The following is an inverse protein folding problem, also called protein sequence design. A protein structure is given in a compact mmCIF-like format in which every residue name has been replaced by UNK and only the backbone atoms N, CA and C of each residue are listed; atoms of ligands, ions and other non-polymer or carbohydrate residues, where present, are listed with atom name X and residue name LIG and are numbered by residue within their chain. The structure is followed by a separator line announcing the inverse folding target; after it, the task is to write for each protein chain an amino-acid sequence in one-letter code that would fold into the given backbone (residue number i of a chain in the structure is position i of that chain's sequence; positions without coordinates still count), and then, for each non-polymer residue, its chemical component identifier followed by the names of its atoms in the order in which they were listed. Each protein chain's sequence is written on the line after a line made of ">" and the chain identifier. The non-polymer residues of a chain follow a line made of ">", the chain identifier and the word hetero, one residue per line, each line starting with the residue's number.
data_IF_613730473579
#
_entry.id   IF_613730473579
#
_cell.length_a   1.000
_cell.length_b   1.000
_cell.length_c   1.000
_cell.angle_alpha   90.00
_cell.angle_beta   90.00
_cell.angle_gamma   90.00
#
_symmetry.space_group_name_H-M   'P 1'
#
loop_
_entity.id
_entity.type
_entity.pdbx_description
1 polymer ?
#
# COMPACT_ATOMS: atom_id res chain seq x y z
N UNK A 1 5.60 -6.99 9.29
CA UNK A 1 4.60 -6.46 8.68
C UNK A 1 5.28 -5.46 7.95
N UNK A 2 5.13 -5.14 6.69
CA UNK A 2 5.87 -4.19 5.90
C UNK A 2 4.62 -3.45 4.92
N UNK A 3 3.99 -2.01 5.05
CA UNK A 3 3.70 -1.11 4.57
C UNK A 3 4.18 -0.65 3.07
N UNK A 4 2.96 -1.73 2.00
CA UNK A 4 3.57 -1.44 0.50
C UNK A 4 3.59 0.07 0.25
N UNK A 5 4.03 1.07 -0.02
CA UNK A 5 4.41 2.23 -1.20
C UNK A 5 3.97 1.80 -2.72
N UNK A 6 3.76 2.67 -3.35
CA UNK A 6 3.41 2.79 -4.54
C UNK A 6 5.11 3.47 -4.96
N UNK A 7 5.07 3.32 -6.57
CA UNK A 7 6.41 3.68 -6.91
C UNK A 7 7.04 5.38 -6.77
N UNK A 8 5.07 6.26 -6.51
CA UNK A 8 5.32 7.66 -6.34
C UNK A 8 5.88 7.84 -4.89
N UNK A 9 5.32 7.27 -3.90
CA UNK A 9 5.82 7.18 -2.91
C UNK A 9 6.86 6.85 -1.99
N UNK A 10 7.58 5.77 -2.92
CA UNK A 10 8.98 4.65 -2.71
C UNK A 10 10.08 6.15 -3.24
N UNK A 11 9.44 7.25 -4.04
CA UNK A 11 10.30 8.21 -4.64
C UNK A 11 10.74 9.58 -4.14
N UNK A 12 9.84 9.26 -2.99
CA UNK A 12 9.71 10.82 -1.89
C UNK A 12 11.02 10.62 -1.28
N UNK A 13 11.71 11.79 -0.98
CA UNK A 13 12.39 12.19 0.11
C UNK A 13 11.83 12.32 1.62
N UNK A 14 12.71 12.21 2.63
CA UNK A 14 12.26 12.33 4.25
C UNK A 14 11.55 13.95 4.26
N UNK A 15 12.22 14.72 3.36
CA UNK A 15 11.69 16.02 3.83
C UNK A 15 10.80 16.79 2.44
N UNK A 16 10.23 16.26 1.51
CA UNK A 16 9.04 16.34 0.68
C UNK A 16 7.83 16.50 1.61
N UNK A 17 7.19 17.56 1.11
CA UNK A 17 5.79 17.69 1.97
C UNK A 17 4.59 17.66 1.32
N UNK A 18 3.40 16.86 2.20
CA UNK A 18 2.65 16.79 1.86
C UNK A 18 1.32 17.74 2.70
N UNK A 19 0.29 18.67 1.18
CA UNK A 19 -0.70 19.46 2.30
C UNK A 19 -2.33 18.53 2.24
N UNK A 20 -2.20 18.25 3.38
CA UNK A 20 -3.51 17.59 4.04
C UNK A 20 -4.64 18.37 5.29
N UNK A 21 -5.40 18.76 4.23
CA UNK A 21 -6.71 19.61 5.46
C UNK A 21 -5.69 20.65 5.92
N UNK A 22 -5.40 21.40 4.85
CA UNK A 22 -4.78 22.40 5.58
C UNK A 22 -3.42 22.10 6.24
N UNK A 23 -2.47 21.38 6.54
CA UNK A 23 -1.62 21.09 7.37
C UNK A 23 -0.69 20.17 6.37
N UNK A 24 0.81 21.04 6.41
CA UNK A 24 2.17 20.19 5.63
C UNK A 24 2.49 19.10 6.84
N UNK A 25 2.55 18.33 6.02
CA UNK A 25 2.92 17.28 6.59
C UNK A 25 4.69 16.70 6.38
N UNK A 26 5.93 16.05 7.00
CA UNK A 26 7.11 15.49 5.82
C UNK A 26 6.87 14.43 5.21
N UNK A 27 6.70 13.70 3.91
CA UNK A 27 7.41 12.20 3.69
C UNK A 27 7.66 11.51 5.17
N UNK A 28 8.42 11.67 5.94
CA UNK A 28 9.28 11.28 6.90
C UNK A 28 8.08 10.95 7.93
N UNK A 29 7.20 11.99 8.54
CA UNK A 29 6.31 11.84 9.60
C UNK A 29 5.78 11.35 8.91
N UNK A 30 5.04 11.34 7.99
CA UNK A 30 3.94 10.21 7.28
C UNK A 30 4.37 8.98 7.74
N UNK A 31 5.58 8.75 6.67
CA UNK A 31 6.21 6.89 6.52
C UNK A 31 6.09 6.67 7.96
N UNK A 32 6.89 7.67 9.41
CA UNK A 32 6.97 6.86 10.42
C UNK A 32 5.55 6.67 10.98
N UNK A 33 4.79 7.59 11.19
CA UNK A 33 2.99 7.78 11.41
C UNK A 33 2.32 6.81 11.16
N UNK A 34 2.27 6.02 9.84
CA UNK A 34 1.86 4.87 9.18
C UNK A 34 2.57 3.67 9.70
N UNK A 35 3.95 3.46 9.98
CA UNK A 35 4.40 2.41 10.19
C UNK A 35 3.98 2.49 11.59
N UNK A 36 3.71 2.77 12.87
CA UNK A 36 3.78 3.54 13.74
C UNK A 36 2.20 2.76 14.60
N UNK A 37 1.20 3.33 13.40
CA UNK A 37 -0.13 2.64 13.85
C UNK A 37 -0.37 1.03 12.89
N UNK A 38 0.35 0.98 12.09
CA UNK A 38 0.37 -0.09 11.73
C UNK A 38 1.67 -1.35 12.62
N UNK A 39 2.23 -0.85 13.25
CA UNK A 39 2.69 -1.85 14.26
C UNK A 39 2.48 -2.60 15.47
N UNK A 40 1.02 -1.97 15.69
CA UNK A 40 0.78 -2.85 17.09
C UNK A 40 -1.08 -3.11 16.87
N UNK A 41 -1.19 -1.16 17.15
CA UNK A 41 -2.81 -1.15 17.16
C UNK A 41 -3.88 -1.32 16.37
N UNK A 42 -3.59 -0.92 14.87
CA UNK A 42 -4.11 -1.88 13.64
C UNK A 42 -4.54 -3.23 13.81
N UNK A 43 -2.92 -4.12 13.86
CA UNK A 43 -2.85 -5.32 13.85
C UNK A 43 -3.54 -6.14 15.00
N UNK A 44 -3.78 -6.09 16.35
CA UNK A 44 -4.32 -5.89 17.45
C UNK A 44 -5.98 -6.08 17.27
N UNK A 45 -6.32 -4.71 16.86
CA UNK A 45 -7.77 -4.48 16.32
C UNK A 45 -8.67 -5.96 15.48
N UNK A 46 -7.30 -5.55 14.30
CA UNK A 46 -8.23 -6.39 13.06
C UNK A 46 -7.73 -8.13 13.71
N UNK A 47 -7.33 -8.06 14.41
CA UNK A 47 -7.36 -10.03 15.34
C UNK A 47 -8.56 -9.89 16.30
N UNK A 48 -8.92 -9.20 16.82
CA UNK A 48 -10.26 -9.39 17.76
C UNK A 48 -11.31 -9.11 16.99
N UNK A 49 -11.00 -8.56 15.72
CA UNK A 49 -12.42 -8.79 14.95
C UNK A 49 -12.94 -9.73 14.54
N UNK A 50 -11.64 -10.10 14.02
CA UNK A 50 -11.64 -11.57 13.58
C UNK A 50 -12.29 -12.40 14.08
N UNK A 51 -11.65 -12.53 15.49
CA UNK A 51 -12.36 -13.91 16.58
C UNK A 51 -13.37 -13.78 16.65
N UNK A 52 -13.70 -12.12 17.18
CA UNK A 52 -15.14 -11.87 16.92
C UNK A 52 -15.94 -12.36 16.11
N UNK A 53 -15.92 -12.46 14.69
CA UNK A 53 -16.66 -12.92 13.58
C UNK A 53 -16.23 -14.22 13.88
N UNK A 54 -15.72 -15.21 14.68
CA UNK A 54 -15.59 -16.30 14.99
C UNK A 54 -14.45 -17.28 13.60
N UNK A 55 -13.49 -16.29 13.15
CA UNK A 55 -12.71 -16.81 12.24
C UNK A 55 -11.30 -17.02 13.27
N UNK A 56 -11.15 -17.92 13.52
CA UNK A 56 -9.71 -18.42 13.95
C UNK A 56 -8.52 -17.47 13.49
N UNK A 57 -8.15 -16.91 14.18
CA UNK A 57 -6.71 -16.04 14.03
C UNK A 57 -5.40 -16.86 15.14
N UNK A 58 -5.89 -18.21 15.94
CA UNK A 58 -4.72 -18.68 16.66
C UNK A 58 -4.26 -19.77 15.69
N UNK A 59 -3.01 -20.48 15.58
CA UNK A 59 -2.53 -21.49 15.55
C UNK A 59 -2.28 -22.16 16.40
N UNK A 60 -2.43 -23.90 15.74
CA UNK A 60 -3.54 -24.84 16.93
C UNK A 60 -2.25 -25.20 17.87
N UNK A 61 -0.81 -25.26 16.78
CA UNK A 61 0.44 -25.55 17.34
C UNK A 61 1.04 -24.55 17.90
N UNK A 62 1.60 -23.04 17.63
CA UNK A 62 1.93 -22.22 18.40
C UNK A 62 1.38 -21.18 18.93
N UNK A 63 0.28 -21.12 19.27
CA UNK A 63 -0.79 -20.67 19.87
C UNK A 63 -0.99 -19.20 19.01
N UNK A 64 -1.30 -18.15 19.56
CA UNK A 64 -1.52 -16.83 19.03
C UNK A 64 -0.60 -15.77 18.15
N UNK A 65 -0.17 -16.37 17.32
CA UNK A 65 0.38 -15.12 16.59
C UNK A 65 -0.12 -14.38 15.71
N UNK A 66 -0.74 -13.09 16.16
CA UNK A 66 -0.80 -12.12 15.26
C UNK A 66 -0.30 -11.86 14.44
N UNK A 67 1.21 -11.87 14.25
CA UNK A 67 2.33 -11.73 13.08
C UNK A 67 2.02 -12.66 11.99
N UNK A 68 1.64 -14.19 12.11
CA UNK A 68 1.41 -14.60 10.89
C UNK A 68 0.53 -15.03 9.36
N UNK A 69 -0.32 -13.70 10.44
CA UNK A 69 -1.21 -12.78 9.34
C UNK A 69 -1.01 -12.16 8.26
N UNK A 70 0.58 -11.20 8.94
CA UNK A 70 1.10 -9.87 8.33
C UNK A 70 2.71 -10.44 7.63
N UNK A 71 2.94 -11.62 7.85
CA UNK A 71 4.35 -11.56 7.77
C UNK A 71 4.47 -13.08 6.84
N UNK A 72 4.24 -14.04 6.95
CA UNK A 72 4.23 -15.96 6.38
C UNK A 72 3.09 -16.09 5.94
N UNK A 73 1.99 -15.41 6.45
CA UNK A 73 0.19 -16.16 5.83
C UNK A 73 0.05 -17.10 6.85
N UNK A 74 -1.30 -17.27 7.37
CA UNK A 74 -1.73 -18.22 7.95
C UNK A 74 -2.10 -19.61 6.90
N UNK A 75 -1.47 -20.11 7.11
CA UNK A 75 -1.75 -21.61 6.42
C UNK A 75 -3.51 -22.34 6.24
N UNK A 76 -3.83 -22.32 4.91
CA UNK A 76 -5.25 -22.43 5.19
C UNK A 76 -5.42 -23.52 3.68
N UNK A 77 -6.52 -23.97 3.66
CA UNK A 77 -7.41 -24.87 2.55
C UNK A 77 -8.27 -24.48 1.90
N UNK A 78 -8.80 -23.74 0.13
CA UNK A 78 -9.47 -23.29 -0.07
C UNK A 78 -10.59 -24.19 -1.15
N UNK A 79 -11.68 -24.42 -1.18
CA UNK A 79 -12.35 -25.02 -1.57
C UNK A 79 -13.30 -23.93 -2.46
N UNK A 80 -13.18 -24.01 -3.77
CA UNK A 80 -13.55 -22.89 -4.53
C UNK A 80 -15.43 -24.00 -5.40
N UNK A 81 -16.45 -23.32 -5.36
CA UNK A 81 -17.72 -23.66 -5.21
C UNK A 81 -17.49 -24.30 -6.96
N UNK A 82 -18.16 -25.18 -7.26
CA UNK A 82 -17.63 -25.97 -8.41
C UNK A 82 -16.09 -26.19 -9.14
N UNK A 83 -15.07 -26.31 -7.98
CA UNK A 83 -13.89 -27.22 -8.01
C UNK A 83 -14.19 -28.75 -7.85
N UNK A 84 -13.67 -29.30 -8.46
CA UNK A 84 -13.23 -30.96 -7.89
C UNK A 84 -12.66 -31.07 -6.58
N UNK A 85 -11.86 -30.20 -6.13
CA UNK A 85 -11.44 -30.02 -4.73
C UNK A 85 -10.30 -28.97 -3.61
N UNK A 86 -9.91 -29.45 -2.78
CA UNK A 86 -9.63 -28.40 -1.58
C UNK A 86 -8.07 -27.88 -2.73
N UNK A 87 -7.64 -26.89 -2.31
CA UNK A 87 -6.58 -25.93 -2.95
C UNK A 87 -5.39 -25.75 -1.45
N UNK A 88 -4.54 -26.42 -1.20
CA UNK A 88 -4.28 -25.73 0.09
C UNK A 88 -3.10 -24.43 -0.32
N UNK A 89 -3.04 -23.78 0.69
CA UNK A 89 -2.36 -22.40 0.48
C UNK A 89 -2.27 -21.60 1.72
N UNK A 90 -1.43 -20.58 1.24
CA UNK A 90 -1.75 -19.68 2.86
C UNK A 90 -2.47 -17.86 2.72
N UNK A 91 -3.12 -17.67 3.34
CA UNK A 91 -3.85 -16.23 3.47
C UNK A 91 -2.58 -15.01 4.06
N UNK A 92 -1.90 -14.02 3.40
CA UNK A 92 -1.77 -13.29 4.18
C UNK A 92 -2.23 -11.49 3.56
N UNK A 93 -2.49 -10.97 5.21
CA UNK A 93 -2.47 -9.93 4.82
C UNK A 93 -1.17 -8.55 4.60
N UNK A 94 -1.72 -8.18 3.73
CA UNK A 94 -0.39 -7.32 3.22
C UNK A 94 -1.14 -5.18 3.08
N UNK A 95 -0.62 -4.94 3.68
CA UNK A 95 -1.12 -3.09 3.62
C UNK A 95 -0.43 -2.19 2.61
N UNK A 96 -1.15 -1.31 1.45
CA UNK A 96 -0.31 -0.22 0.46
C UNK A 96 -0.95 0.67 0.72
N UNK A 97 -0.33 1.70 0.86
CA UNK A 97 -0.41 3.11 0.53
C UNK A 97 -0.21 3.88 -0.72
N UNK A 98 -1.43 4.41 -1.51
CA UNK A 98 -0.98 4.73 -2.69
C UNK A 98 -1.29 6.56 -2.58
N UNK A 99 -0.21 6.86 -3.34
CA UNK A 99 -0.82 8.39 -3.75
C UNK A 99 -1.44 8.35 -5.01
N UNK A 100 -2.51 8.96 -5.42
CA UNK A 100 -3.51 9.00 -6.41
C UNK A 100 -3.40 10.57 -7.06
N UNK A 101 -2.37 10.85 -7.96
CA UNK A 101 -2.78 12.21 -8.57
C UNK A 101 -4.30 12.80 -9.20
N UNK A 102 -4.61 13.66 -9.20
CA UNK A 102 -5.97 13.73 -10.24
C UNK A 102 -5.53 14.26 -11.17
N UNK A 103 -5.29 13.38 -12.20
CA UNK A 103 -4.87 13.22 -13.81
C UNK A 103 -3.14 13.68 -13.76
N UNK A 104 -2.56 13.12 -14.62
CA UNK A 104 -1.23 13.56 -15.00
C UNK A 104 -1.34 15.08 -15.17
N UNK A 105 -0.65 16.26 -14.36
CA UNK A 105 -0.42 17.69 -14.78
C UNK A 105 0.84 16.73 -15.78
N UNK A 106 -0.11 17.13 -17.09
CA UNK A 106 0.43 16.95 -18.12
C UNK A 106 1.12 17.98 -18.23
N UNK A 107 2.65 17.59 -18.11
CA UNK A 107 3.78 17.96 -18.43
C UNK A 107 3.44 19.19 -19.35
N UNK A 108 3.05 20.40 -19.62
CA UNK A 108 3.42 21.21 -20.68
C UNK A 108 4.76 21.46 -20.68
N UNK A 109 5.44 20.95 -20.80
CA UNK A 109 6.72 21.10 -21.10
C UNK A 109 6.46 20.48 -22.96
N UNK A 110 6.67 21.52 -23.79
CA UNK A 110 6.79 21.82 -25.31
C UNK A 110 7.43 20.43 -25.41
N UNK A 111 6.22 20.24 -26.52
CA UNK A 111 7.28 19.07 -26.96
C UNK A 111 8.53 18.73 -27.38
N UNK A 112 9.14 18.17 -27.90
CA UNK A 112 10.61 18.40 -28.69
C UNK A 112 10.30 18.86 -30.29
N UNK A 113 9.49 18.48 -30.40
CA UNK A 113 8.75 19.01 -31.92
C UNK A 113 7.98 20.45 -31.88
N UNK A 114 7.50 20.63 -30.38
CA UNK A 114 7.32 22.57 -30.61
C UNK A 114 8.71 23.49 -30.57
N UNK A 115 9.91 23.02 -29.96
CA UNK A 115 10.99 24.14 -30.07
C UNK A 115 11.28 23.80 -31.58
N UNK A 116 11.01 22.89 -32.31
CA UNK A 116 11.45 22.63 -34.26
C UNK A 116 10.42 23.53 -35.17
N UNK A 117 9.30 23.74 -34.52
CA UNK A 117 7.84 24.38 -34.87
C UNK A 117 8.30 25.86 -35.00
N UNK A 118 8.56 26.64 -33.48
CA UNK A 118 9.02 27.67 -33.98
C UNK A 118 9.96 27.96 -34.45
N UNK A 119 11.43 27.33 -34.38
CA UNK A 119 12.90 27.46 -35.42
C UNK A 119 12.21 27.36 -37.19
N UNK A 120 11.04 27.21 -37.72
CA UNK A 120 10.42 26.57 -39.10
C UNK A 120 9.71 28.15 -39.23
N UNK A 121 9.35 29.16 -37.70
CA UNK A 121 7.95 30.04 -38.06
C UNK A 121 9.20 31.39 -37.92
N UNK A 122 10.15 31.41 -37.43
CA UNK A 122 11.82 32.76 -38.01
C UNK A 122 12.31 32.65 -38.91
N UNK A 123 12.08 31.87 -40.06
CA UNK A 123 12.78 31.71 -41.20
C UNK A 123 11.79 32.30 -42.40
N UNK A 124 11.28 33.77 -42.07
CA UNK A 124 11.16 34.48 -43.27
C UNK A 124 11.40 36.06 -43.12
#
# INVERSE_FOLDING_TARGET
>A
MQIIYDEFLQSLNDDDVFELFDQLVKSQKLKFALNDSFGTPIKQKLVEHLDFHKISTQDPVKGKRLEIWFDDGAECRILRAGADGWKKGRVKINVSVEFIPDEPEVNEYQSPLDEIRQEMQSED
#
